data_IF_432253731017
#
_entry.id   IF_432253731017
#
_cell.length_a   1.000
_cell.length_b   1.000
_cell.length_c   1.000
_cell.angle_alpha   90.00
_cell.angle_beta   90.00
_cell.angle_gamma   90.00
#
_symmetry.space_group_name_H-M   'P 1'
#
loop_
_entity.id
_entity.type
_entity.pdbx_description
1 polymer ?
#
# COMPACT_ATOMS: atom_id res chain seq x y z
N UNK A 1 14.18 1.32 30.10
CA UNK A 1 13.31 1.66 29.41
C UNK A 1 13.71 1.22 28.02
N UNK A 2 12.43 0.90 27.23
CA UNK A 2 12.90 0.47 26.01
C UNK A 2 13.53 1.71 25.26
N UNK A 3 14.72 1.14 24.43
CA UNK A 3 15.74 2.33 23.95
C UNK A 3 14.96 2.52 22.11
N UNK A 4 13.71 2.20 21.93
CA UNK A 4 13.83 2.02 19.90
C UNK A 4 12.99 3.78 20.37
N UNK A 5 13.37 4.34 19.38
CA UNK A 5 12.80 5.11 19.10
C UNK A 5 11.22 5.32 18.34
N UNK A 6 10.60 6.22 18.61
CA UNK A 6 9.45 6.10 18.16
C UNK A 6 9.58 5.81 16.54
N UNK A 7 10.19 5.73 15.65
CA UNK A 7 10.17 5.56 14.58
C UNK A 7 10.14 4.41 14.34
N UNK A 8 11.27 3.72 14.97
CA UNK A 8 11.80 2.34 15.17
C UNK A 8 10.70 1.28 15.39
N UNK A 9 9.36 1.48 16.30
CA UNK A 9 7.96 0.78 16.25
C UNK A 9 7.31 0.69 15.05
N UNK A 10 6.80 -0.34 15.22
CA UNK A 10 5.54 -0.23 13.68
C UNK A 10 4.59 0.26 14.88
N UNK A 11 3.64 0.90 14.09
CA UNK A 11 1.93 1.47 14.13
C UNK A 11 1.22 0.76 14.19
N UNK A 12 0.91 0.10 13.06
CA UNK A 12 0.23 -1.58 13.70
C UNK A 12 0.80 -2.55 12.62
N UNK A 13 0.12 -3.71 13.06
CA UNK A 13 -0.42 -5.04 11.75
C UNK A 13 -1.13 -5.74 11.79
N UNK A 14 -1.08 -6.44 11.01
CA UNK A 14 -2.35 -7.82 10.52
C UNK A 14 -1.42 -8.87 10.37
N UNK A 15 -1.60 -9.78 11.44
CA UNK A 15 -0.95 -10.87 11.77
C UNK A 15 0.56 -10.93 11.42
N UNK A 16 1.37 -11.51 10.79
CA UNK A 16 3.17 -11.43 11.00
C UNK A 16 2.99 -10.15 9.68
N UNK A 17 2.64 -9.30 9.60
CA UNK A 17 2.98 -8.21 8.31
C UNK A 17 2.52 -6.78 9.68
N UNK A 18 3.91 -5.75 9.88
CA UNK A 18 3.63 -4.65 10.54
C UNK A 18 3.73 -3.40 9.02
N UNK A 19 3.25 -2.40 10.16
CA UNK A 19 3.82 -1.30 8.81
C UNK A 19 3.60 0.17 10.11
N UNK A 20 4.63 1.21 9.47
CA UNK A 20 4.46 2.27 9.94
C UNK A 20 4.01 3.45 9.13
N UNK A 21 4.16 3.91 9.67
CA UNK A 21 3.27 5.51 9.01
C UNK A 21 4.16 6.60 9.18
N UNK A 22 4.47 7.39 7.71
CA UNK A 22 5.55 8.21 7.73
C UNK A 22 4.91 9.38 7.66
N UNK A 23 4.96 10.35 8.42
CA UNK A 23 4.12 11.48 8.57
C UNK A 23 5.16 12.83 7.92
N UNK A 24 6.21 12.40 7.57
CA UNK A 24 7.56 13.27 6.92
C UNK A 24 7.15 13.96 5.98
N UNK A 25 7.05 12.75 5.43
CA UNK A 25 6.26 13.33 3.43
C UNK A 25 5.41 14.22 3.34
N UNK A 26 5.23 15.82 3.32
CA UNK A 26 4.20 16.35 2.64
C UNK A 26 3.31 16.49 2.09
N UNK A 27 2.25 16.13 1.81
CA UNK A 27 1.50 15.94 1.44
C UNK A 27 0.89 14.24 0.88
N UNK A 28 1.84 13.73 1.57
CA UNK A 28 1.67 12.40 0.66
C UNK A 28 1.40 11.49 2.24
N UNK A 29 0.38 10.51 2.36
CA UNK A 29 0.62 9.45 3.33
C UNK A 29 1.32 8.29 3.04
N UNK A 30 1.95 7.87 3.34
CA UNK A 30 3.51 7.19 3.35
C UNK A 30 3.15 5.34 4.63
N UNK A 31 2.96 5.08 4.21
CA UNK A 31 2.98 3.47 4.84
C UNK A 31 4.25 2.45 4.53
N UNK A 32 4.98 2.24 5.30
CA UNK A 32 6.06 0.74 4.64
C UNK A 32 5.32 -0.30 5.69
N UNK A 33 5.48 -1.69 4.76
CA UNK A 33 4.77 -2.55 5.26
C UNK A 33 6.09 -3.46 5.02
N UNK A 34 5.99 -4.18 6.44
CA UNK A 34 7.50 -5.54 6.52
C UNK A 34 6.56 -6.84 7.09
N UNK A 35 7.35 -7.36 7.14
CA UNK A 35 7.28 -8.75 7.59
C UNK A 35 7.09 -10.04 6.47
N UNK A 36 6.15 -10.87 6.56
CA UNK A 36 5.58 -11.77 5.83
C UNK A 36 4.33 -11.91 5.34
N UNK A 37 4.47 -11.85 4.18
CA UNK A 37 3.17 -11.78 3.40
C UNK A 37 1.94 -12.70 3.79
N UNK A 38 1.23 -12.90 3.58
CA UNK A 38 0.45 -13.85 4.31
C UNK A 38 -1.21 -14.19 3.37
N UNK A 39 -2.31 -13.57 3.92
CA UNK A 39 -3.44 -14.60 2.85
C UNK A 39 -4.35 -12.77 2.62
N UNK A 40 -5.43 -13.10 1.42
CA UNK A 40 -6.23 -12.22 1.24
C UNK A 40 -7.08 -11.17 1.78
N UNK A 41 -7.27 -12.01 3.39
CA UNK A 41 -8.24 -11.34 4.43
C UNK A 41 -7.56 -10.32 4.93
N UNK A 42 -6.31 -10.52 5.10
CA UNK A 42 -5.30 -9.87 6.37
C UNK A 42 -5.28 -8.56 4.82
N UNK A 43 -4.46 -8.71 3.87
CA UNK A 43 -3.82 -7.67 2.92
C UNK A 43 -5.03 -6.51 2.87
N UNK A 44 -6.13 -7.20 2.68
CA UNK A 44 -7.82 -6.55 2.21
C UNK A 44 -8.04 -5.35 3.21
N UNK A 45 -7.80 -6.22 4.80
CA UNK A 45 -7.79 -5.32 6.05
C UNK A 45 -6.83 -3.87 6.28
N UNK A 46 -5.64 -4.58 5.78
CA UNK A 46 -4.08 -3.65 5.60
C UNK A 46 -4.93 -2.24 4.74
N UNK A 47 -5.14 -2.92 3.15
CA UNK A 47 -5.48 -1.96 2.28
C UNK A 47 -6.75 -0.82 2.64
N UNK A 48 -7.70 -1.61 3.62
CA UNK A 48 -8.75 -0.52 3.86
C UNK A 48 -8.00 0.37 4.85
N UNK A 49 -7.66 0.07 5.97
CA UNK A 49 -6.96 0.96 6.89
C UNK A 49 -6.34 2.00 6.20
N UNK A 50 -5.27 1.81 5.23
CA UNK A 50 -4.08 2.63 4.63
C UNK A 50 -5.11 3.56 3.60
N UNK A 51 -6.34 3.44 2.99
CA UNK A 51 -6.70 4.29 2.44
C UNK A 51 -7.77 5.15 3.49
N UNK A 52 -8.08 4.56 4.31
CA UNK A 52 -9.10 5.18 5.60
C UNK A 52 -8.26 6.45 5.87
N UNK A 53 -7.07 5.46 6.62
CA UNK A 53 -6.23 6.65 6.97
C UNK A 53 -5.84 7.67 6.34
N UNK A 54 -5.38 7.64 5.04
CA UNK A 54 -5.31 8.55 4.56
C UNK A 54 -6.15 9.94 4.11
N UNK A 55 -7.26 9.17 3.89
CA UNK A 55 -8.68 10.27 3.97
C UNK A 55 -8.58 10.67 4.99
N UNK A 56 -8.83 10.24 6.36
CA UNK A 56 -8.91 11.09 7.40
C UNK A 56 -7.60 11.81 7.30
N UNK A 57 -6.63 12.08 6.92
CA UNK A 57 -5.87 12.85 7.70
C UNK A 57 -5.83 14.06 6.12
N UNK A 58 -7.00 14.08 5.56
CA UNK A 58 -6.93 14.95 4.40
C UNK A 58 -6.57 14.37 3.15
N UNK A 59 -5.25 13.24 3.34
CA UNK A 59 -4.04 13.22 2.07
C UNK A 59 -5.03 12.30 1.05
N UNK A 60 -4.72 13.02 -0.21
CA UNK A 60 -5.18 12.45 -2.04
C UNK A 60 -4.12 11.61 -2.12
N UNK A 61 -2.71 11.01 -1.71
CA UNK A 61 -1.86 10.91 -2.47
C UNK A 61 -1.37 9.56 -1.70
N UNK A 62 -1.26 8.63 -1.63
CA UNK A 62 -0.85 7.24 -1.13
C UNK A 62 0.29 6.30 -1.49
N UNK A 63 0.91 6.45 -0.98
CA UNK A 63 2.43 6.29 -1.02
C UNK A 63 2.25 4.39 0.10
N UNK A 64 2.37 3.27 -0.87
CA UNK A 64 2.85 1.99 0.40
C UNK A 64 3.86 0.97 -0.34
N UNK A 65 5.27 1.12 0.79
CA UNK A 65 6.54 0.98 0.28
C UNK A 65 6.02 -0.69 0.78
N UNK A 66 6.68 -1.89 0.22
CA UNK A 66 6.96 -3.30 0.70
C UNK A 66 7.88 -3.59 0.57
N UNK A 67 8.07 -4.41 1.62
CA UNK A 67 9.42 -5.47 1.98
C UNK A 67 8.44 -6.78 2.94
N UNK A 68 8.19 -7.41 2.05
CA UNK A 68 7.62 -8.68 2.48
C UNK A 68 8.10 -9.74 1.81
N UNK A 69 8.48 -10.49 2.64
CA UNK A 69 8.72 -11.88 2.64
C UNK A 69 7.77 -13.04 2.13
N UNK A 70 7.88 -14.68 1.85
CA UNK A 70 7.28 -15.48 2.01
C UNK A 70 6.32 -15.47 0.80
N UNK A 71 5.11 -16.36 0.80
CA UNK A 71 4.31 -16.29 -0.06
C UNK A 71 3.84 -14.67 -1.11
N UNK A 72 3.56 -15.10 -2.47
CA UNK A 72 2.92 -14.15 -3.11
C UNK A 72 1.47 -14.61 -3.11
N UNK A 73 0.26 -13.52 -3.14
CA UNK A 73 -0.62 -13.65 -3.00
C UNK A 73 -1.26 -14.34 -4.87
N UNK A 74 -1.96 -15.83 -4.86
CA UNK A 74 -2.38 -15.97 -6.65
C UNK A 74 -3.13 -15.38 -6.94
N UNK A 75 -3.13 -14.96 -8.21
CA UNK A 75 -4.72 -14.03 -8.76
C UNK A 75 -5.92 -14.04 -8.19
N UNK A 76 -6.32 -15.74 -7.59
CA UNK A 76 -8.00 -15.77 -7.29
C UNK A 76 -7.80 -15.00 -5.55
N UNK A 77 -6.35 -15.42 -5.02
CA UNK A 77 -6.49 -14.74 -3.86
C UNK A 77 -6.46 -12.86 -3.99
N UNK A 78 -5.92 -12.87 -5.08
CA UNK A 78 -5.91 -11.09 -5.04
C UNK A 78 -7.57 -10.66 -5.47
N UNK A 79 -7.87 -11.26 -6.45
CA UNK A 79 -9.04 -10.90 -6.87
C UNK A 79 -10.67 -10.93 -5.82
N UNK A 80 -10.15 -12.08 -4.94
CA UNK A 80 -11.03 -11.81 -3.43
C UNK A 80 -10.42 -10.59 -2.52
N UNK A 81 -9.69 -10.42 -2.40
CA UNK A 81 -8.98 -9.31 -1.57
C UNK A 81 -9.88 -8.01 -2.19
N UNK A 82 -9.64 -8.05 -3.79
CA UNK A 82 -10.60 -6.66 -4.41
C UNK A 82 -11.72 -6.92 -4.34
N UNK A 83 -12.66 -7.96 -4.23
CA UNK A 83 -13.82 -8.16 -3.81
C UNK A 83 -14.19 -7.83 -2.38
N UNK A 84 -13.31 -8.01 -1.65
CA UNK A 84 -13.87 -7.42 -0.10
C UNK A 84 -13.26 -6.17 -0.16
N UNK A 85 -12.92 -5.47 -1.09
CA UNK A 85 -12.78 -3.68 -1.27
C UNK A 85 -13.32 -3.56 -2.03
N UNK A 86 -14.15 -3.82 -2.46
CA UNK A 86 -15.58 -3.42 -3.34
C UNK A 86 -16.39 -1.90 -2.91
N UNK A 87 -16.38 -1.92 -1.95
CA UNK A 87 -17.09 -1.14 -0.92
C UNK A 87 -16.34 0.15 -0.84
N UNK A 88 -15.12 -0.20 -1.03
CA UNK A 88 -14.20 1.32 -0.90
C UNK A 88 -14.18 2.22 -2.04
N UNK A 89 -14.20 3.30 -1.40
CA UNK A 89 -14.12 4.39 -2.49
C UNK A 89 -12.84 5.02 -2.79
N UNK A 90 -12.17 4.64 -3.82
CA UNK A 90 -11.04 5.10 -4.58
C UNK A 90 -10.96 6.41 -5.40
N UNK A 91 -12.20 6.99 -5.56
CA UNK A 91 -12.39 8.20 -6.83
C UNK A 91 -10.83 9.33 -5.64
N UNK A 92 -10.54 9.26 -6.77
CA UNK A 92 -9.39 11.00 -6.42
C UNK A 92 -8.09 10.88 -6.07
N UNK A 93 -8.28 9.20 -5.26
CA UNK A 93 -6.57 8.53 -4.77
C UNK A 93 -6.30 8.59 -6.30
N UNK A 94 -4.91 8.72 -5.85
CA UNK A 94 -3.29 8.44 -6.53
C UNK A 94 -2.94 7.48 -5.54
N UNK A 95 -2.56 6.14 -5.86
CA UNK A 95 -1.80 5.43 -5.23
C UNK A 95 -0.69 4.71 -6.08
N UNK A 96 0.58 5.03 -5.24
CA UNK A 96 1.91 3.93 -5.62
C UNK A 96 2.43 3.06 -5.11
N UNK A 97 2.27 1.89 -5.05
CA UNK A 97 2.74 0.73 -4.34
C UNK A 97 4.62 0.40 -5.11
N UNK A 98 5.18 0.60 -3.96
CA UNK A 98 6.72 0.62 -3.94
C UNK A 98 7.34 -0.86 -3.70
N UNK A 99 7.57 -2.02 -5.05
CA UNK A 99 7.80 -2.86 -4.89
C UNK A 99 8.97 -3.22 -5.52
N UNK A 100 10.25 -3.10 -4.86
CA UNK A 100 11.61 -3.11 -5.22
C UNK A 100 11.79 -4.85 -5.89
N UNK A 101 11.03 -5.87 -5.66
CA UNK A 101 11.65 -7.03 -5.65
C UNK A 101 10.31 -7.41 -7.27
N UNK A 102 11.62 -7.93 -7.95
CA UNK A 102 10.99 -8.12 -9.56
C UNK A 102 9.94 -8.88 -9.50
N UNK A 103 10.46 -10.58 -8.75
CA UNK A 103 9.52 -11.23 -8.97
C UNK A 103 8.06 -11.20 -8.32
N UNK A 104 7.92 -10.03 -7.68
CA UNK A 104 6.69 -9.65 -6.86
C UNK A 104 5.76 -8.62 -7.41
N UNK A 105 6.59 -7.83 -8.40
CA UNK A 105 5.84 -6.80 -9.37
C UNK A 105 4.71 -7.37 -10.39
N UNK A 106 4.71 -8.31 -10.74
CA UNK A 106 3.42 -8.84 -11.42
C UNK A 106 1.54 -8.83 -10.69
N UNK A 107 1.66 -9.20 -9.70
CA UNK A 107 0.73 -9.26 -8.55
C UNK A 107 0.32 -7.85 -8.16
N UNK A 108 1.21 -7.33 -8.14
CA UNK A 108 1.22 -5.57 -7.61
C UNK A 108 0.67 -5.06 -8.83
N UNK A 109 0.76 -5.23 -9.85
CA UNK A 109 0.52 -4.43 -11.35
C UNK A 109 -0.86 -4.92 -11.91
N UNK A 110 -1.06 -6.09 -11.25
CA UNK A 110 -2.75 -6.69 -11.49
C UNK A 110 -3.64 -6.11 -10.43
N UNK A 111 -3.26 -5.79 -9.46
CA UNK A 111 -3.97 -5.49 -8.31
C UNK A 111 -4.03 -3.67 -8.40
N UNK A 112 -3.33 -3.09 -9.21
CA UNK A 112 -3.08 -1.87 -9.49
C UNK A 112 -4.06 -1.46 -10.74
N UNK A 113 -4.00 -2.09 -11.88
CA UNK A 113 -5.44 -2.59 -12.60
C UNK A 113 -6.86 -2.66 -11.86
N UNK A 114 -6.70 -3.48 -11.14
CA UNK A 114 -8.02 -3.65 -10.46
C UNK A 114 -8.49 -2.62 -9.85
N UNK A 115 -7.88 -2.07 -9.11
CA UNK A 115 -7.97 -0.33 -8.37
C UNK A 115 -8.40 0.48 -9.30
N UNK A 116 -7.84 0.39 -10.40
CA UNK A 116 -8.02 1.92 -11.66
C UNK A 116 -9.58 1.71 -11.93
N UNK A 117 -9.89 -0.23 -11.64
CA UNK A 117 -11.84 -0.03 -12.54
C UNK A 117 -12.34 -0.04 -10.90
N UNK A 118 -11.82 0.49 -10.12
CA UNK A 118 -12.72 0.87 -9.28
C UNK A 118 -12.64 2.21 -8.92
N UNK A 119 -11.87 2.81 -10.17
CA UNK A 119 -12.09 4.45 -10.18
C UNK A 119 -10.63 5.62 -9.32
N UNK A 120 -9.63 4.62 -8.86
CA UNK A 120 -8.24 5.07 -8.37
C UNK A 120 -7.71 5.29 -9.42
N UNK A 121 -6.44 5.62 -9.57
CA UNK A 121 -5.27 5.66 -10.27
C UNK A 121 -4.16 5.54 -9.41
N UNK A 122 -3.72 4.17 -9.98
CA UNK A 122 -3.07 3.40 -9.00
C UNK A 122 -1.76 3.22 -9.96
N UNK A 123 -0.14 2.70 -9.77
CA UNK A 123 0.68 2.76 -10.01
C UNK A 123 1.80 1.53 -9.25
N UNK A 124 2.95 0.87 -10.26
CA UNK A 124 4.19 0.40 -9.59
C UNK A 124 5.11 0.64 -9.83
N UNK A 125 5.92 1.00 -8.50
CA UNK A 125 7.62 1.79 -8.93
C UNK A 125 8.69 0.45 -7.84
N UNK A 126 9.69 0.78 -8.55
CA UNK A 126 10.73 -0.40 -7.85
C UNK A 126 11.34 0.37 -6.73
N UNK A 127 11.40 2.03 -6.05
CA UNK A 127 11.63 2.71 -5.42
C UNK A 127 10.72 3.76 -5.14
N UNK A 128 11.46 4.63 -4.32
CA UNK A 128 9.80 5.21 -3.25
C UNK A 128 10.41 6.77 -3.97
N UNK A 129 11.61 6.93 -4.50
CA UNK A 129 11.62 8.36 -5.25
C UNK A 129 10.95 8.36 -6.23
N UNK A 130 11.20 7.43 -7.22
CA UNK A 130 10.35 7.57 -8.49
C UNK A 130 8.95 7.46 -8.17
N UNK A 131 8.37 7.05 -7.15
CA UNK A 131 6.96 6.58 -6.59
C UNK A 131 6.51 7.89 -6.42
N UNK A 132 7.31 8.99 -5.79
CA UNK A 132 7.42 9.80 -4.88
C UNK A 132 7.33 11.23 -6.29
N UNK A 133 7.79 10.98 -7.53
CA UNK A 133 7.78 12.31 -8.11
C UNK A 133 6.47 12.03 -9.38
N UNK A 134 5.93 10.78 -9.17
CA UNK A 134 4.49 10.46 -10.25
C UNK A 134 3.77 11.21 -9.25
N UNK A 135 3.34 10.80 -7.81
CA UNK A 135 2.51 11.23 -7.08
C UNK A 135 2.02 12.57 -7.34
N UNK A 136 3.21 13.22 -6.94
CA UNK A 136 3.34 14.60 -7.20
C UNK A 136 3.22 15.22 -8.47
N UNK A 137 3.72 14.67 -9.67
CA UNK A 137 3.97 15.05 -10.67
C UNK A 137 3.20 14.49 -11.91
N UNK A 138 3.09 12.99 -11.92
CA UNK A 138 2.98 12.28 -12.70
C UNK A 138 1.11 12.42 -13.65
N UNK A 139 1.24 11.85 -14.90
CA UNK A 139 -0.28 12.10 -15.55
C UNK A 139 -0.92 10.63 -15.13
N UNK A 140 -2.23 11.29 -15.01
CA UNK A 140 -2.90 10.34 -14.65
C UNK A 140 -3.51 9.04 -15.74
#
# INVERSE_FOLDING_TARGET
MNARMAGDAPDGGFGPVEFRIDRSVPGVFVARVSGRGGDADAAARRWRYFVQAARASGKSRLMVSRDLAGPVLSEAELARMMAMLSDLDLDGLRIAIVQPRLERQRIDVLGAQLAMEQGGVASVFEDESSALIWLRYGQS
#
